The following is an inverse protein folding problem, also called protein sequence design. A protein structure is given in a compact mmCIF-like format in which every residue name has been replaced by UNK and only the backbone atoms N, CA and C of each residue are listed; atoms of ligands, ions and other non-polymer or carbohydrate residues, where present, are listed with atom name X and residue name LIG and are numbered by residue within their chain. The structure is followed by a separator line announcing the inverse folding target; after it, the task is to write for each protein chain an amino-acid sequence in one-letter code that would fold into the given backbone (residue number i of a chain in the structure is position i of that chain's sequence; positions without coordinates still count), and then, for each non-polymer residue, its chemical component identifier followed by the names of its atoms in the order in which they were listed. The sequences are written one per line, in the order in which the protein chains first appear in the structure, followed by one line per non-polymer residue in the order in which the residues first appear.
data_IF_823801580414
#
_entry.id   IF_823801580414
#
_cell.length_a   1.000
_cell.length_b   1.000
_cell.length_c   1.000
_cell.angle_alpha   90.00
_cell.angle_beta   90.00
_cell.angle_gamma   90.00
#
_symmetry.space_group_name_H-M   'P 1'
#
loop_
_entity.id
_entity.type
_entity.pdbx_description
1 polymer ?
#
# COMPACT_ATOMS: atom_id res chain seq x y z
N UNK A 1 7.65 -46.31 -35.61
CA UNK A 1 7.68 -47.13 -34.37
C UNK A 1 7.95 -46.70 -32.82
N UNK A 2 6.92 -46.52 -31.55
CA UNK A 2 5.69 -47.28 -31.67
C UNK A 2 5.38 -46.96 -29.91
N UNK A 3 3.95 -47.35 -29.90
CA UNK A 3 3.30 -47.49 -28.88
C UNK A 3 3.76 -46.78 -27.51
N UNK A 4 2.95 -46.12 -26.77
CA UNK A 4 1.11 -45.74 -26.42
C UNK A 4 0.95 -47.15 -25.29
N UNK A 5 0.60 -45.95 -24.32
CA UNK A 5 0.02 -47.53 -23.08
C UNK A 5 -0.11 -46.50 -21.64
N UNK A 6 -1.46 -46.06 -21.20
CA UNK A 6 -2.86 -46.37 -21.14
C UNK A 6 -3.30 -46.57 -20.22
N UNK A 7 -4.71 -46.36 -19.52
CA UNK A 7 -5.65 -46.34 -18.73
C UNK A 7 -5.58 -45.25 -18.01
N UNK A 8 -6.55 -44.25 -17.09
CA UNK A 8 -7.89 -44.45 -17.83
C UNK A 8 -8.99 -44.72 -16.47
N UNK A 9 -9.20 -44.07 -15.59
CA UNK A 9 -10.23 -44.74 -14.71
C UNK A 9 -11.28 -43.35 -14.91
N UNK A 10 -12.63 -43.93 -15.41
CA UNK A 10 -13.81 -43.28 -15.19
C UNK A 10 -14.98 -44.34 -15.04
N UNK A 11 -15.85 -43.72 -14.05
CA UNK A 11 -17.13 -44.48 -13.72
C UNK A 11 -17.19 -43.97 -12.56
N UNK A 12 -18.67 -42.67 -12.76
CA UNK A 12 -20.02 -43.15 -12.75
C UNK A 12 -20.53 -43.06 -11.23
N UNK A 13 -21.84 -43.03 -10.59
CA UNK A 13 -22.62 -41.89 -11.20
C UNK A 13 -24.00 -42.08 -10.37
N UNK A 14 -24.22 -40.83 -10.09
CA UNK A 14 -25.52 -40.50 -9.18
C UNK A 14 -26.67 -41.75 -8.85
N UNK A 15 -27.34 -41.57 -8.11
CA UNK A 15 -28.81 -42.58 -7.76
C UNK A 15 -29.42 -41.61 -6.88
N UNK A 16 -30.29 -40.84 -7.70
CA UNK A 16 -32.02 -41.02 -6.89
C UNK A 16 -32.18 -40.75 -5.33
N UNK A 17 -32.95 -40.07 -4.28
CA UNK A 17 -34.36 -39.56 -4.84
C UNK A 17 -35.39 -40.46 -4.56
N UNK A 18 -36.31 -39.74 -3.14
CA UNK A 18 -37.65 -39.83 -2.94
C UNK A 18 -37.98 -41.14 -2.01
N UNK A 19 -39.20 -40.72 -1.27
CA UNK A 19 -39.86 -41.12 -0.16
C UNK A 19 -40.41 -41.07 1.31
N UNK A 20 -41.18 -40.44 1.60
CA UNK A 20 -42.76 -40.69 1.70
C UNK A 20 -43.47 -41.51 2.63
N UNK A 21 -43.70 -41.19 4.43
CA UNK A 21 -44.68 -42.92 5.01
C UNK A 21 -44.72 -41.49 6.69
N UNK A 22 -45.49 -40.89 6.37
CA UNK A 22 -47.02 -41.18 7.03
C UNK A 22 -46.98 -42.27 8.27
N UNK A 23 -46.87 -41.26 9.51
CA UNK A 23 -47.87 -42.34 11.04
C UNK A 23 -48.08 -41.06 11.95
N UNK A 24 -49.39 -40.60 11.86
CA UNK A 24 -50.87 -41.25 13.09
C UNK A 24 -50.74 -40.30 14.16
N UNK A 25 -51.65 -39.38 14.43
CA UNK A 25 -52.01 -39.07 15.80
C UNK A 25 -52.20 -39.87 16.94
N UNK A 26 -52.17 -39.63 18.39
CA UNK A 26 -53.44 -39.55 18.68
C UNK A 26 -53.61 -38.44 19.92
N UNK A 27 -55.13 -38.11 20.00
CA UNK A 27 -55.82 -37.39 21.17
C UNK A 27 -55.22 -37.43 22.30
N UNK A 28 -55.17 -36.38 23.09
CA UNK A 28 -54.81 -36.49 24.52
C UNK A 28 -55.30 -35.17 24.83
N UNK A 29 -56.73 -35.28 25.92
CA UNK A 29 -57.78 -34.46 26.43
C UNK A 29 -57.54 -34.22 27.60
N UNK A 30 -57.18 -33.04 28.19
CA UNK A 30 -57.65 -33.14 29.54
C UNK A 30 -57.25 -31.40 30.01
N UNK A 31 -58.66 -31.00 30.54
CA UNK A 31 -58.44 -29.68 31.59
C UNK A 31 -57.02 -29.60 32.76
N UNK A 32 -57.37 -28.19 32.86
CA UNK A 32 -57.81 -27.23 34.28
C UNK A 32 -56.28 -25.76 33.82
N UNK A 33 -57.01 -25.32 34.73
CA UNK A 33 -56.35 -23.46 35.30
C UNK A 33 -56.33 -23.14 34.26
N UNK A 34 -57.42 -21.83 35.01
CA UNK A 34 -57.24 -20.53 34.62
C UNK A 34 -55.98 -19.88 35.64
N UNK A 35 -55.38 -19.67 34.79
CA UNK A 35 -54.74 -18.11 35.28
C UNK A 35 -53.99 -16.90 35.12
N UNK A 36 -54.71 -16.10 35.00
CA UNK A 36 -54.07 -14.70 34.94
C UNK A 36 -53.02 -14.19 34.03
N UNK A 37 -53.74 -13.54 32.78
CA UNK A 37 -52.66 -13.02 31.86
C UNK A 37 -52.72 -11.67 32.86
N UNK A 38 -51.53 -10.98 32.90
CA UNK A 38 -51.19 -9.91 32.73
C UNK A 38 -50.09 -9.30 33.08
N UNK A 39 -48.54 -10.52 32.99
CA UNK A 39 -47.70 -10.04 33.60
C UNK A 39 -46.21 -10.23 32.21
N UNK A 40 -47.00 -10.53 31.04
CA UNK A 40 -46.15 -11.18 30.00
C UNK A 40 -45.96 -9.84 28.78
N UNK A 41 -46.48 -9.07 28.88
CA UNK A 41 -46.55 -8.26 27.68
C UNK A 41 -45.80 -7.01 27.86
N UNK A 42 -44.99 -6.61 28.95
CA UNK A 42 -44.21 -5.26 29.00
C UNK A 42 -42.68 -5.35 28.70
N UNK A 43 -42.24 -6.80 28.94
CA UNK A 43 -40.88 -7.18 28.97
C UNK A 43 -40.35 -7.64 26.92
N UNK A 44 -41.12 -7.78 26.42
CA UNK A 44 -41.07 -8.30 24.95
C UNK A 44 -40.04 -7.11 23.86
N UNK A 45 -40.88 -5.77 24.15
CA UNK A 45 -40.84 -4.52 23.42
C UNK A 45 -39.45 -4.02 23.68
N UNK A 46 -38.74 -4.25 24.82
CA UNK A 46 -37.37 -3.46 25.07
C UNK A 46 -36.39 -4.41 24.25
N UNK A 47 -36.53 -5.89 24.81
CA UNK A 47 -35.56 -6.80 24.15
C UNK A 47 -35.44 -6.52 22.58
N UNK A 48 -36.48 -6.02 21.96
CA UNK A 48 -36.63 -6.32 20.27
C UNK A 48 -35.98 -4.81 19.91
N UNK A 49 -36.37 -3.81 20.89
CA UNK A 49 -35.71 -2.79 20.50
C UNK A 49 -34.17 -2.61 20.43
N UNK A 50 -33.43 -3.11 21.44
CA UNK A 50 -32.12 -3.48 22.06
C UNK A 50 -31.57 -3.81 21.00
N UNK A 51 -31.66 -5.52 20.86
CA UNK A 51 -31.58 -6.14 19.43
C UNK A 51 -31.56 -5.58 18.10
N UNK A 52 -32.62 -4.95 17.91
CA UNK A 52 -32.80 -4.02 16.60
C UNK A 52 -31.66 -2.87 16.30
N UNK A 53 -31.49 -2.12 17.54
CA UNK A 53 -30.55 -1.22 17.58
C UNK A 53 -29.47 -1.41 17.38
N UNK A 54 -28.82 -2.31 18.12
CA UNK A 54 -27.43 -3.76 17.64
C UNK A 54 -27.47 -3.74 16.42
N UNK A 55 -28.20 -4.29 15.97
CA UNK A 55 -28.38 -5.15 14.31
C UNK A 55 -27.83 -3.69 13.97
N UNK A 56 -28.66 -2.73 14.02
CA UNK A 56 -28.67 -1.11 13.10
C UNK A 56 -26.93 -0.84 13.39
N UNK A 57 -26.45 -0.69 14.60
CA UNK A 57 -25.12 -0.55 14.74
C UNK A 57 -23.61 -0.97 14.69
N UNK A 58 -24.21 -2.42 14.20
CA UNK A 58 -23.05 -3.61 13.74
C UNK A 58 -23.58 -3.32 12.27
N UNK A 59 -24.80 -2.78 11.72
CA UNK A 59 -25.02 -2.93 10.03
C UNK A 59 -24.72 -1.42 9.28
N UNK A 60 -24.38 -0.47 10.03
CA UNK A 60 -23.30 0.30 9.78
C UNK A 60 -21.91 0.12 8.92
N UNK A 61 -21.54 -1.10 9.00
CA UNK A 61 -20.15 -1.42 8.57
C UNK A 61 -20.91 -2.20 7.43
N UNK A 62 -21.54 -1.66 6.59
CA UNK A 62 -22.08 -2.30 4.91
C UNK A 62 -20.33 -2.73 4.04
N UNK A 63 -20.33 -3.60 3.12
CA UNK A 63 -19.08 -4.01 2.30
C UNK A 63 -18.84 -2.67 1.94
N UNK A 64 -17.23 -1.73 2.03
CA UNK A 64 -17.34 -0.97 1.43
C UNK A 64 -17.03 -1.33 -0.02
N UNK A 65 -17.68 0.11 -0.50
CA UNK A 65 -18.16 0.48 -2.45
C UNK A 65 -16.41 -0.12 -3.09
N UNK A 66 -16.79 -0.42 -4.11
CA UNK A 66 -15.36 -0.62 -4.93
C UNK A 66 -14.30 0.61 -4.72
N UNK A 67 -15.06 1.73 -4.71
CA UNK A 67 -14.73 3.40 -4.93
C UNK A 67 -14.13 3.21 -3.99
N UNK A 68 -15.11 3.21 -2.41
CA UNK A 68 -14.37 3.71 -0.84
C UNK A 68 -13.08 2.86 -0.64
N UNK A 69 -12.91 1.34 -1.36
CA UNK A 69 -11.36 0.78 -1.03
C UNK A 69 -10.42 1.73 -1.98
N UNK A 70 -10.90 1.86 -2.92
CA UNK A 70 -9.85 2.32 -3.75
C UNK A 70 -9.21 4.15 -3.23
N UNK A 71 -10.37 4.48 -2.60
CA UNK A 71 -10.40 5.96 -1.91
C UNK A 71 -9.23 5.62 -0.47
N UNK A 72 -9.17 4.31 -0.01
CA UNK A 72 -8.55 4.05 1.19
C UNK A 72 -6.87 3.67 0.62
N UNK A 73 -6.83 2.93 -0.08
CA UNK A 73 -5.61 2.38 -0.24
C UNK A 73 -4.60 3.44 -1.21
N UNK A 74 -5.37 4.41 -1.83
CA UNK A 74 -4.55 5.85 -2.13
C UNK A 74 -4.73 6.81 -0.96
N UNK A 75 -5.59 7.01 -0.52
CA UNK A 75 -4.71 7.78 0.81
C UNK A 75 -3.74 7.35 1.70
N UNK A 76 -4.07 5.67 1.99
CA UNK A 76 -2.48 5.06 2.49
C UNK A 76 -1.49 5.59 1.82
N UNK A 77 -1.34 5.52 0.86
CA UNK A 77 -0.01 5.57 -0.24
C UNK A 77 0.16 6.88 -0.35
N UNK A 78 -0.70 7.87 -0.35
CA UNK A 78 -0.76 9.56 -0.66
C UNK A 78 -0.10 9.79 0.93
N UNK A 79 -0.18 8.77 2.10
CA UNK A 79 -0.28 9.54 3.82
C UNK A 79 1.42 8.89 3.77
N UNK A 80 1.78 7.95 3.17
CA UNK A 80 2.98 7.30 3.42
C UNK A 80 4.05 8.00 2.73
N UNK A 81 3.58 8.67 1.84
CA UNK A 81 4.60 9.47 0.67
C UNK A 81 4.92 10.73 1.51
N UNK A 82 4.06 11.37 1.90
CA UNK A 82 3.97 12.30 2.63
C UNK A 82 4.77 12.57 4.10
N UNK A 83 4.63 11.24 4.48
CA UNK A 83 5.09 10.77 5.65
C UNK A 83 7.08 10.82 5.73
N UNK A 84 7.02 10.06 4.40
CA UNK A 84 8.56 9.96 3.41
C UNK A 84 8.92 11.43 3.36
N UNK A 85 8.51 12.03 2.26
CA UNK A 85 8.78 13.52 2.29
C UNK A 85 9.00 14.17 3.58
N UNK A 86 8.51 14.58 4.70
CA UNK A 86 8.50 15.50 5.58
C UNK A 86 9.83 14.82 6.28
N UNK A 87 9.81 13.80 6.44
CA UNK A 87 10.90 12.39 7.28
C UNK A 87 12.59 13.24 6.70
N UNK A 88 12.23 12.66 5.11
CA UNK A 88 13.63 12.85 4.20
C UNK A 88 14.14 14.45 4.38
N UNK A 89 12.99 15.44 4.07
CA UNK A 89 12.98 17.18 3.96
C UNK A 89 13.52 17.65 4.96
N UNK A 90 13.54 17.70 6.50
CA UNK A 90 13.79 17.84 7.87
C UNK A 90 14.70 17.34 8.02
N UNK A 91 15.79 16.29 7.94
CA UNK A 91 16.48 15.18 8.58
C UNK A 91 17.52 15.94 7.46
N UNK A 92 17.54 16.40 5.98
CA UNK A 92 18.59 16.53 4.59
C UNK A 92 19.69 17.22 4.87
N UNK A 93 19.76 18.53 6.18
CA UNK A 93 20.80 18.86 6.43
C UNK A 93 21.74 19.08 7.85
N UNK A 94 20.91 17.37 8.21
CA UNK A 94 21.68 17.12 9.78
C UNK A 94 23.24 16.89 9.61
N UNK A 95 23.71 16.46 8.07
CA UNK A 95 24.72 15.63 8.11
C UNK A 95 25.80 16.67 7.53
N UNK A 96 27.16 17.16 7.72
CA UNK A 96 27.92 17.61 6.78
C UNK A 96 28.04 17.10 5.43
N UNK A 97 28.18 18.02 4.50
CA UNK A 97 28.51 17.68 2.91
C UNK A 97 29.99 16.21 3.06
N UNK A 98 29.69 15.50 2.17
CA UNK A 98 31.01 14.63 1.93
C UNK A 98 31.71 14.93 0.81
N UNK A 99 32.97 14.46 1.10
CA UNK A 99 34.21 15.64 -0.26
C UNK A 99 33.54 15.45 -1.50
N UNK A 100 33.19 13.73 -1.78
CA UNK A 100 32.31 13.45 -3.23
C UNK A 100 31.37 14.71 -3.43
N UNK A 101 30.46 15.04 -2.81
CA UNK A 101 29.45 16.13 -2.62
C UNK A 101 29.92 17.41 -3.07
N UNK A 102 30.93 17.55 -2.20
CA UNK A 102 31.72 19.25 -2.30
C UNK A 102 32.58 18.60 -4.18
N UNK A 103 32.99 17.64 -4.26
CA UNK A 103 33.65 17.42 -5.52
C UNK A 103 32.60 17.84 -6.85
N UNK A 104 31.41 17.08 -6.78
CA UNK A 104 29.98 17.22 -7.93
C UNK A 104 30.02 18.70 -7.80
N UNK A 105 29.67 19.69 -6.38
CA UNK A 105 29.41 21.05 -6.81
C UNK A 105 30.76 21.96 -7.31
N UNK A 106 31.87 21.73 -7.42
CA UNK A 106 33.01 22.20 -8.09
C UNK A 106 32.72 22.04 -9.80
N UNK A 107 32.63 20.88 -9.61
CA UNK A 107 32.15 20.05 -11.35
C UNK A 107 31.22 20.67 -11.90
N UNK A 108 30.10 21.26 -11.31
CA UNK A 108 28.72 21.90 -11.59
C UNK A 108 28.89 23.35 -11.46
N UNK A 109 30.08 23.87 -10.89
CA UNK A 109 29.84 25.56 -10.60
C UNK A 109 30.73 25.95 -11.96
N UNK A 110 31.18 26.17 -12.99
CA UNK A 110 31.59 26.26 -14.37
C UNK A 110 30.40 26.25 -15.05
N UNK A 111 30.37 26.84 -16.51
CA UNK A 111 29.75 26.86 -17.05
C UNK A 111 28.99 24.77 -17.87
N UNK A 112 28.10 25.44 -18.35
CA UNK A 112 27.48 24.24 -19.49
C UNK A 112 28.44 23.42 -20.49
N UNK A 113 29.35 24.19 -20.78
CA UNK A 113 30.31 23.19 -21.59
C UNK A 113 31.13 23.41 -20.90
N UNK A 114 31.88 23.58 -19.70
CA UNK A 114 32.86 22.68 -19.13
C UNK A 114 32.56 21.69 -18.69
N UNK A 115 31.08 21.21 -17.92
CA UNK A 115 30.40 20.34 -17.77
C UNK A 115 30.96 19.35 -18.74
N UNK A 116 29.93 19.75 -19.82
CA UNK A 116 30.32 18.84 -21.12
C UNK A 116 31.40 18.13 -21.50
N UNK A 117 32.44 18.96 -21.19
CA UNK A 117 33.70 18.55 -21.36
C UNK A 117 34.64 17.68 -20.32
N UNK A 118 33.82 18.07 -19.27
CA UNK A 118 34.42 17.48 -18.34
C UNK A 118 33.55 15.76 -17.89
N UNK A 119 32.61 15.82 -18.40
CA UNK A 119 31.54 14.68 -18.51
C UNK A 119 32.38 13.54 -19.67
N UNK A 120 33.29 14.10 -20.47
CA UNK A 120 33.28 13.30 -21.70
C UNK A 120 34.95 12.51 -21.24
N UNK A 121 35.53 13.18 -19.90
CA UNK A 121 36.83 12.88 -19.69
C UNK A 121 36.82 11.38 -18.71
N UNK A 122 38.03 10.34 -19.46
CA UNK A 122 37.79 9.37 -18.23
C UNK A 122 37.85 9.78 -16.64
N UNK A 123 36.90 9.01 -15.83
CA UNK A 123 36.84 8.60 -14.39
C UNK A 123 35.94 9.76 -14.50
N UNK A 124 34.96 10.35 -14.81
CA UNK A 124 33.92 11.00 -14.59
C UNK A 124 32.73 10.23 -14.51
N UNK A 125 32.05 9.86 -13.56
CA UNK A 125 30.89 9.08 -13.58
C UNK A 125 29.35 9.95 -13.39
N UNK A 126 28.44 9.48 -14.11
CA UNK A 126 26.72 10.26 -13.97
C UNK A 126 26.63 11.68 -14.59
N UNK A 127 27.07 11.29 -16.04
CA UNK A 127 26.69 12.31 -16.73
C UNK A 127 25.42 13.04 -16.45
N UNK A 128 23.93 11.93 -16.33
CA UNK A 128 22.70 12.80 -16.23
C UNK A 128 22.80 13.36 -15.19
N UNK A 129 23.49 13.04 -13.90
CA UNK A 129 23.22 13.78 -12.74
C UNK A 129 24.10 14.70 -12.83
N UNK A 130 25.28 15.31 -13.27
CA UNK A 130 26.30 16.30 -13.18
C UNK A 130 25.28 17.32 -13.89
N UNK A 131 24.83 17.22 -14.98
CA UNK A 131 23.63 17.77 -16.11
C UNK A 131 22.37 18.24 -15.15
N UNK A 132 21.96 17.25 -14.16
CA UNK A 132 20.41 17.90 -13.86
C UNK A 132 20.96 18.56 -12.61
N UNK A 133 21.87 18.13 -11.42
CA UNK A 133 22.25 19.22 -10.67
C UNK A 133 22.59 20.04 -11.04
N UNK A 134 23.29 20.66 -12.08
CA UNK A 134 23.81 22.16 -13.15
C UNK A 134 22.51 22.49 -13.21
N UNK A 135 21.66 21.83 -13.92
CA UNK A 135 20.36 22.97 -14.34
C UNK A 135 19.49 22.78 -13.00
N UNK A 136 18.83 22.20 -11.91
CA UNK A 136 18.92 22.15 -10.91
C UNK A 136 19.29 23.45 -9.84
N UNK A 137 20.45 23.42 -9.50
CA UNK A 137 21.23 24.76 -9.03
C UNK A 137 21.38 26.00 -9.50
N UNK A 138 20.64 26.09 -10.97
CA UNK A 138 20.12 27.39 -11.71
C UNK A 138 18.97 27.81 -11.45
N UNK A 139 18.24 26.34 -11.06
CA UNK A 139 16.19 27.06 -10.95
C UNK A 139 16.74 27.70 -9.14
N UNK A 140 17.41 26.70 -8.15
CA UNK A 140 16.75 26.92 -6.91
C UNK A 140 18.37 27.36 -6.14
N UNK A 141 19.36 27.40 -6.66
CA UNK A 141 20.68 28.37 -5.89
C UNK A 141 21.30 26.84 -5.32
N UNK A 142 22.44 26.96 -4.92
CA UNK A 142 23.80 26.50 -4.20
C UNK A 142 23.45 25.89 -2.65
N UNK A 143 22.52 26.52 -2.09
CA UNK A 143 22.52 25.72 -0.77
C UNK A 143 22.72 24.35 -0.83
N UNK A 144 23.05 23.84 0.49
CA UNK A 144 23.24 22.53 0.73
C UNK A 144 21.79 21.90 0.82
N UNK A 145 21.17 22.54 1.27
CA UNK A 145 19.61 22.55 1.60
C UNK A 145 18.91 21.74 -0.25
N UNK A 146 19.35 22.81 -1.01
CA UNK A 146 19.03 22.93 -2.42
C UNK A 146 19.53 21.90 -2.78
N UNK A 147 20.54 21.32 -3.08
CA UNK A 147 21.95 20.78 -3.59
C UNK A 147 21.04 19.17 -3.33
N UNK A 148 21.05 18.88 -2.27
CA UNK A 148 20.31 17.68 -1.75
C UNK A 148 19.22 17.48 -1.90
N UNK A 149 18.17 18.11 -2.25
CA UNK A 149 16.79 18.40 -2.55
C UNK A 149 16.37 17.60 -3.37
N UNK A 150 17.49 18.09 -4.67
CA UNK A 150 17.05 17.03 -5.76
C UNK A 150 16.93 15.57 -5.47
N UNK A 151 17.81 15.07 -4.18
CA UNK A 151 17.90 13.28 -4.51
C UNK A 151 16.84 13.28 -3.54
N UNK A 152 16.11 13.78 -2.94
CA UNK A 152 15.29 13.87 -1.56
C UNK A 152 14.07 13.55 -2.31
N UNK A 153 13.53 14.44 -3.51
CA UNK A 153 12.13 14.95 -4.51
C UNK A 153 12.13 13.36 -5.40
N UNK A 154 13.51 12.77 -6.07
CA UNK A 154 13.81 11.62 -6.55
C UNK A 154 13.35 10.73 -4.93
N UNK A 155 13.93 10.58 -4.44
CA UNK A 155 13.46 9.26 -3.07
C UNK A 155 11.86 9.23 -3.03
N UNK A 156 11.40 10.47 -2.57
CA UNK A 156 10.24 10.81 -2.49
C UNK A 156 9.28 10.02 -3.69
N UNK A 157 9.66 10.61 -5.06
CA UNK A 157 8.70 10.30 -6.07
C UNK A 157 8.79 8.49 -6.18
N UNK A 158 9.86 7.70 -5.97
CA UNK A 158 9.92 6.49 -6.02
C UNK A 158 9.09 5.63 -5.03
N UNK A 159 8.59 6.37 -4.17
CA UNK A 159 7.86 5.60 -3.24
C UNK A 159 6.47 4.99 -4.05
N UNK A 160 5.37 6.59 -4.56
CA UNK A 160 4.44 5.89 -5.16
C UNK A 160 4.62 5.12 -6.97
N UNK A 161 5.69 5.57 -7.42
CA UNK A 161 6.58 4.74 -8.38
C UNK A 161 6.50 3.21 -7.76
N UNK A 162 6.60 2.76 -6.69
CA UNK A 162 7.52 1.65 -6.21
C UNK A 162 5.83 0.92 -6.10
N UNK A 163 4.80 1.51 -5.41
CA UNK A 163 3.67 0.92 -5.28
C UNK A 163 2.98 0.86 -6.41
N UNK A 164 3.13 1.37 -7.73
CA UNK A 164 2.00 1.21 -9.00
C UNK A 164 2.95 0.23 -9.19
N UNK A 165 4.37 -0.23 -9.26
CA UNK A 165 5.25 -1.24 -9.79
C UNK A 165 4.91 -2.22 -8.90
N UNK A 166 4.79 -2.48 -8.00
CA UNK A 166 4.41 -3.80 -7.03
C UNK A 166 3.36 -3.96 -6.93
N UNK A 167 2.18 -3.09 -7.21
CA UNK A 167 0.54 -3.95 -7.20
C UNK A 167 0.31 -4.59 -8.67
N UNK A 168 0.91 -4.21 -9.57
CA UNK A 168 0.80 -5.11 -10.86
C UNK A 168 1.07 -6.15 -10.99
N UNK A 169 2.33 -6.45 -10.01
CA UNK A 169 3.15 -8.32 -9.65
C UNK A 169 2.25 -8.71 -8.93
N UNK A 170 1.51 -8.04 -7.80
CA UNK A 170 1.38 -8.54 -6.67
C UNK A 170 0.23 -7.99 -6.06
N UNK A 171 -0.08 -8.70 -5.06
CA UNK A 171 -1.43 -8.10 -3.93
C UNK A 171 -1.33 -6.54 -3.29
N UNK A 172 -2.34 -5.56 -3.61
CA UNK A 172 -2.28 -4.05 -3.32
C UNK A 172 -1.69 -4.25 -1.52
N UNK A 173 -2.10 -5.47 -0.76
CA UNK A 173 -1.49 -5.53 0.65
C UNK A 173 -0.14 -5.57 0.69
N UNK A 174 0.51 -6.32 -0.49
CA UNK A 174 2.28 -6.76 -0.42
C UNK A 174 2.99 -5.26 -0.74
N UNK A 175 1.91 -4.73 -2.00
CA UNK A 175 2.90 -3.29 -2.66
C UNK A 175 3.22 -2.16 -1.18
N UNK A 176 1.64 -2.41 -0.54
CA UNK A 176 1.86 -1.24 0.55
C UNK A 176 3.12 -1.82 1.34
N UNK A 177 3.16 -3.08 1.77
CA UNK A 177 3.97 -3.35 2.67
C UNK A 177 5.55 -3.17 2.18
N UNK A 178 5.84 -2.99 1.02
CA UNK A 178 6.81 -2.70 0.16
C UNK A 178 7.34 -1.33 0.76
N UNK A 179 6.39 -0.64 0.42
CA UNK A 179 6.63 1.00 0.33
C UNK A 179 6.84 1.32 2.07
N UNK A 180 6.26 0.94 2.70
CA UNK A 180 6.48 0.68 4.10
C UNK A 180 7.61 0.35 4.62
N UNK A 181 8.32 -0.75 3.67
CA UNK A 181 9.57 -1.50 4.17
C UNK A 181 10.77 -0.39 3.58
N UNK A 182 10.82 0.21 2.48
CA UNK A 182 11.11 1.27 1.41
C UNK A 182 11.38 2.59 2.35
N UNK A 183 10.38 3.04 3.30
CA UNK A 183 9.97 4.06 3.88
C UNK A 183 11.09 4.44 5.23
N UNK A 184 10.91 2.70 5.84
CA UNK A 184 11.24 2.14 7.22
C UNK A 184 13.05 2.17 7.44
N UNK A 185 13.08 1.86 6.02
CA UNK A 185 14.81 0.72 5.99
C UNK A 185 15.36 2.20 6.14
N UNK A 186 16.78 2.14 6.74
CA UNK A 186 17.73 3.29 6.82
C UNK A 186 18.24 3.45 5.37
N UNK A 187 18.78 2.55 4.95
CA UNK A 187 19.77 2.55 3.28
C UNK A 187 18.84 3.71 2.61
N UNK A 188 17.51 3.45 2.27
CA UNK A 188 16.99 4.35 1.11
C UNK A 188 16.83 6.46 1.69
N UNK A 189 16.96 6.33 3.50
CA UNK A 189 16.86 7.35 4.14
C UNK A 189 18.39 7.92 3.45
N UNK A 190 19.26 7.12 4.10
CA UNK A 190 20.78 7.67 3.75
C UNK A 190 20.97 7.97 2.08
N UNK A 191 21.06 7.88 1.47
CA UNK A 191 20.86 8.00 0.15
C UNK A 191 20.16 8.73 -0.46
N UNK A 192 18.82 9.00 0.02
CA UNK A 192 17.65 10.23 -0.28
C UNK A 192 18.78 11.85 0.41
N UNK A 193 19.59 11.86 1.21
CA UNK A 193 20.71 12.97 1.67
C UNK A 193 21.73 13.23 1.29
N UNK A 194 22.09 12.42 0.35
CA UNK A 194 23.53 12.03 -0.48
C UNK A 194 23.31 13.31 -2.04
N UNK A 195 24.10 14.04 -1.81
CA UNK A 195 24.13 14.34 -3.62
C UNK A 195 25.04 13.74 -4.30
N UNK A 196 24.38 12.88 -4.82
CA UNK A 196 25.42 12.02 -5.36
C UNK A 196 24.74 11.20 -6.73
N UNK A 197 25.44 10.80 -7.61
CA UNK A 197 24.45 10.15 -8.92
C UNK A 197 23.81 8.60 -8.27
N UNK A 198 24.00 8.05 -7.49
CA UNK A 198 23.24 6.94 -6.77
C UNK A 198 21.95 7.27 -5.83
N UNK A 199 21.72 8.21 -5.32
CA UNK A 199 20.89 8.61 -4.51
C UNK A 199 19.45 9.37 -5.39
N UNK A 200 19.62 9.18 -6.87
CA UNK A 200 18.30 9.22 -7.86
C UNK A 200 17.46 7.89 -7.81
N UNK A 201 17.12 6.91 -6.30
CA UNK A 201 15.96 6.52 -6.30
C UNK A 201 14.73 6.87 -5.33
#
# INVERSE_FOLDING_TARGET
MGSDCGSDYRVDDRHRAASAGHASAPTGRRSAGAESGDGALMNNGKRSSVVRQLKGALAVSGPRSRRQRRLCWAGLVLLTTFAAYALRTSTATLQSMWIDEVMALEFTSGSLADILNTIVQPQHNGPLFYLLLFGWRQLVGDSDFAVRYLSVAFSVVTVPLLYQWARKLTSRAVALTAIWLLVVSPFPLWYAHAAKMYALH
#
